data_IF_057891869256
#
_entry.id   IF_057891869256
#
_cell.length_a   1.000
_cell.length_b   1.000
_cell.length_c   1.000
_cell.angle_alpha   90.00
_cell.angle_beta   90.00
_cell.angle_gamma   90.00
#
_symmetry.space_group_name_H-M   'P 1'
#
loop_
_entity.id
_entity.type
_entity.pdbx_description
1 polymer ?
#
# COMPACT_ATOMS: atom_id res chain seq x y z
N UNK A 1 2.56 24.78 -5.06
CA UNK A 1 2.89 25.11 -3.92
C UNK A 1 3.16 24.24 -2.92
N UNK A 2 4.59 23.82 -1.90
CA UNK A 2 4.96 22.88 -1.39
C UNK A 2 4.99 23.05 -0.17
N UNK A 3 3.81 22.80 0.64
CA UNK A 3 3.48 23.64 2.50
C UNK A 3 4.40 22.42 2.67
N UNK A 4 6.36 22.71 3.15
CA UNK A 4 6.68 22.36 4.00
C UNK A 4 6.98 22.23 5.32
N UNK A 5 6.90 21.97 6.11
CA UNK A 5 7.65 22.38 7.35
C UNK A 5 8.60 22.09 8.41
N UNK A 6 9.34 23.13 8.69
CA UNK A 6 11.00 22.57 9.16
C UNK A 6 10.97 22.55 10.15
N UNK A 7 11.51 20.91 10.52
CA UNK A 7 11.75 20.29 11.77
C UNK A 7 13.40 20.57 11.99
N UNK A 8 13.39 20.65 12.97
CA UNK A 8 14.96 20.63 13.66
C UNK A 8 14.74 19.48 14.78
N UNK A 9 15.89 18.37 14.59
CA UNK A 9 15.76 17.28 15.84
C UNK A 9 17.29 17.46 16.16
N UNK A 10 17.57 16.98 17.40
CA UNK A 10 19.06 16.22 17.73
C UNK A 10 19.83 14.99 16.79
N UNK A 11 20.45 14.25 16.69
CA UNK A 11 20.95 13.29 16.42
C UNK A 11 22.10 13.30 16.50
N UNK A 12 22.74 11.90 16.56
CA UNK A 12 23.88 11.59 16.60
C UNK A 12 25.33 12.42 15.88
N UNK A 13 26.50 12.26 15.94
CA UNK A 13 27.20 12.78 14.83
C UNK A 13 27.56 11.68 13.55
N UNK A 14 27.42 10.32 14.12
CA UNK A 14 27.72 9.39 13.51
C UNK A 14 26.23 8.87 12.52
N UNK A 15 25.33 9.02 13.14
CA UNK A 15 24.10 9.18 12.45
C UNK A 15 23.85 9.94 10.83
N UNK A 16 24.00 11.36 11.30
CA UNK A 16 24.64 12.72 10.37
C UNK A 16 25.41 12.14 9.14
N UNK A 17 26.48 11.75 9.62
CA UNK A 17 27.06 11.39 8.61
C UNK A 17 26.49 10.15 7.59
N UNK A 18 25.85 9.10 7.83
CA UNK A 18 25.76 7.86 7.75
C UNK A 18 24.67 8.44 6.52
N UNK A 19 23.80 9.55 6.95
CA UNK A 19 22.36 10.20 6.40
C UNK A 19 23.27 10.85 5.11
N UNK A 20 23.62 11.31 5.26
CA UNK A 20 24.60 12.51 3.81
C UNK A 20 25.35 11.36 3.11
N UNK A 21 25.67 10.37 3.27
CA UNK A 21 26.32 9.56 2.75
C UNK A 21 25.27 8.80 1.72
N UNK A 22 24.29 8.52 2.62
CA UNK A 22 22.90 7.73 1.48
C UNK A 22 22.15 8.99 0.96
N UNK A 23 22.09 10.25 0.94
CA UNK A 23 21.67 11.34 0.36
C UNK A 23 22.37 11.35 -1.06
N UNK A 24 23.73 11.11 -0.89
CA UNK A 24 24.53 11.46 -1.51
C UNK A 24 24.31 10.64 -2.67
N UNK A 25 24.36 8.81 -2.40
CA UNK A 25 24.14 7.67 -3.23
C UNK A 25 22.89 7.79 -3.87
N UNK A 26 21.73 8.26 -3.06
CA UNK A 26 20.29 8.34 -3.58
C UNK A 26 20.04 10.15 -4.68
N UNK A 27 21.33 10.43 -4.76
CA UNK A 27 21.65 11.94 -5.29
C UNK A 27 19.93 12.56 -4.89
N UNK A 28 19.95 12.37 -3.18
CA UNK A 28 18.75 13.71 -2.65
C UNK A 28 19.44 14.54 -2.07
N UNK A 29 18.06 15.11 -1.71
CA UNK A 29 18.50 16.31 -0.74
C UNK A 29 18.59 15.80 0.91
N UNK A 30 19.50 15.81 1.81
CA UNK A 30 19.69 15.37 3.17
C UNK A 30 18.17 15.62 3.59
N UNK A 31 17.41 16.54 4.29
CA UNK A 31 16.11 16.56 4.20
C UNK A 31 14.69 15.31 3.39
N UNK A 32 15.36 15.21 2.21
CA UNK A 32 14.50 14.79 1.50
C UNK A 32 14.87 13.38 1.57
N UNK A 33 15.77 12.69 1.71
CA UNK A 33 16.41 10.78 2.26
C UNK A 33 15.72 11.02 3.89
N UNK A 34 15.80 12.03 4.56
CA UNK A 34 15.48 11.79 5.86
C UNK A 34 13.63 11.55 5.97
N UNK A 35 13.22 12.76 5.17
CA UNK A 35 11.71 12.35 4.96
C UNK A 35 10.96 11.18 4.49
N UNK A 36 11.97 10.51 3.02
CA UNK A 36 11.41 9.31 2.20
C UNK A 36 11.89 8.38 3.58
N UNK A 37 12.99 8.06 4.45
CA UNK A 37 13.16 7.17 5.22
C UNK A 37 12.11 7.37 6.46
N UNK A 38 11.69 8.83 6.92
CA UNK A 38 10.81 8.02 7.54
C UNK A 38 9.63 7.80 7.20
N UNK A 39 9.26 8.25 6.10
CA UNK A 39 8.10 8.35 5.45
C UNK A 39 8.10 6.32 5.35
N UNK A 40 8.77 5.79 4.78
CA UNK A 40 9.46 4.47 4.65
C UNK A 40 8.69 3.37 6.21
N UNK A 41 9.81 4.27 7.01
CA UNK A 41 10.14 3.87 8.41
C UNK A 41 8.41 3.50 9.10
N UNK A 42 7.45 4.45 8.89
CA UNK A 42 6.14 4.97 9.27
C UNK A 42 5.30 4.21 8.76
N UNK A 43 5.20 3.57 7.11
CA UNK A 43 4.29 3.40 6.04
C UNK A 43 4.65 1.43 6.63
N UNK A 44 6.32 1.04 7.02
CA UNK A 44 6.58 -0.09 6.90
C UNK A 44 6.68 -0.51 8.74
N UNK A 45 5.98 0.50 9.40
CA UNK A 45 5.31 -0.35 11.11
C UNK A 45 4.54 -1.23 10.44
N UNK A 46 5.24 -2.39 10.84
CA UNK A 46 3.80 -3.48 10.51
C UNK A 46 2.74 -2.94 12.09
N UNK A 47 1.77 -3.15 11.65
CA UNK A 47 0.63 -2.76 12.68
C UNK A 47 0.86 -3.89 13.58
N UNK A 48 1.39 -3.51 14.96
CA UNK A 48 1.52 -4.67 15.97
C UNK A 48 0.32 -5.74 15.94
N UNK A 49 0.81 -6.97 15.55
CA UNK A 49 -0.35 -8.18 14.76
C UNK A 49 -1.30 -7.78 15.58
N UNK A 50 -2.57 -7.77 15.27
CA UNK A 50 -3.35 -7.70 15.95
C UNK A 50 -3.93 -8.90 16.72
N UNK A 51 -3.51 -9.00 17.73
CA UNK A 51 -3.57 -10.86 18.76
C UNK A 51 -5.29 -10.68 18.49
N UNK A 52 -6.20 -10.73 17.66
CA UNK A 52 -7.31 -10.75 18.07
C UNK A 52 -7.34 -12.32 16.80
N UNK A 53 -7.27 -13.81 16.80
CA UNK A 53 -7.16 -14.68 16.25
C UNK A 53 -8.77 -14.82 15.44
N UNK A 54 -9.48 -13.76 14.79
CA UNK A 54 -10.84 -14.06 13.79
C UNK A 54 -11.51 -13.37 12.35
N UNK A 55 -10.00 -13.06 12.31
CA UNK A 55 -10.56 -12.46 10.98
C UNK A 55 -9.48 -12.51 9.73
N UNK A 56 -8.84 -13.69 9.46
CA UNK A 56 -7.78 -13.92 8.49
C UNK A 56 -8.81 -13.94 6.80
N UNK A 57 -8.53 -12.71 6.74
CA UNK A 57 -9.44 -12.60 4.96
C UNK A 57 -9.38 -10.69 5.34
N UNK A 58 -8.75 -10.07 4.23
CA UNK A 58 -8.78 -8.70 4.17
C UNK A 58 -7.45 -7.97 5.21
N UNK A 59 -6.47 -9.05 4.90
CA UNK A 59 -4.99 -8.02 4.61
C UNK A 59 -4.19 -8.25 3.09
N UNK A 60 -4.77 -7.11 2.31
CA UNK A 60 -4.14 -7.17 1.34
C UNK A 60 -3.35 -5.74 1.32
N UNK A 61 -1.48 -5.97 1.51
CA UNK A 61 -0.69 -4.70 1.49
C UNK A 61 -0.93 -4.22 0.72
N UNK A 62 -1.52 -2.87 -0.30
CA UNK A 62 -1.23 -2.50 -1.56
C UNK A 62 -0.18 -2.52 -2.35
N UNK A 63 0.84 -2.72 -2.61
CA UNK A 63 1.85 -2.44 -3.27
C UNK A 63 2.27 -4.38 -4.66
N UNK A 64 2.43 -3.59 -5.82
CA UNK A 64 2.47 -4.84 -6.93
C UNK A 64 1.58 -4.45 -7.68
N UNK A 65 1.53 -3.85 -8.49
CA UNK A 65 0.28 -3.71 -10.15
C UNK A 65 0.76 -5.29 -10.69
N UNK A 66 -0.04 -6.57 -10.48
CA UNK A 66 -0.74 -7.38 -11.17
C UNK A 66 -1.93 -7.90 -11.63
N UNK A 67 -2.82 -6.77 -11.95
CA UNK A 67 -4.11 -7.39 -12.35
C UNK A 67 -3.83 -8.59 -13.51
N UNK A 68 -3.77 -9.85 -12.47
CA UNK A 68 -4.28 -11.13 -13.21
C UNK A 68 -5.69 -10.68 -14.27
N UNK A 69 -5.55 -11.44 -16.14
CA UNK A 69 -7.12 -11.06 -16.21
C UNK A 69 -7.71 -11.86 -15.51
N UNK A 70 -8.67 -10.66 -14.34
CA UNK A 70 -9.71 -11.48 -14.17
C UNK A 70 -10.50 -12.56 -15.08
N UNK A 71 -11.09 -14.02 -14.85
CA UNK A 71 -11.47 -14.53 -16.26
C UNK A 71 -13.01 -13.94 -16.68
N UNK A 72 -12.45 -13.11 -17.51
CA UNK A 72 -14.30 -12.51 -17.78
C UNK A 72 -15.44 -13.54 -18.15
N UNK A 73 -16.37 -13.62 -17.61
CA UNK A 73 -17.19 -14.70 -17.47
C UNK A 73 -17.64 -15.09 -19.11
N UNK A 74 -17.59 -16.01 -19.03
CA UNK A 74 -17.37 -16.87 -20.51
C UNK A 74 -18.82 -16.43 -20.89
N UNK A 75 -19.44 -15.78 -22.26
CA UNK A 75 -20.44 -15.56 -22.49
C UNK A 75 -21.16 -16.78 -22.67
N UNK A 76 -21.13 -17.97 -21.99
CA UNK A 76 -22.08 -19.34 -21.49
C UNK A 76 -22.16 -18.51 -20.22
N UNK A 77 -21.38 -18.62 -19.61
CA UNK A 77 -21.69 -18.49 -18.15
C UNK A 77 -22.32 -16.94 -17.33
N UNK A 78 -22.54 -15.98 -18.55
CA UNK A 78 -23.65 -14.96 -18.91
C UNK A 78 -24.94 -15.06 -19.07
N UNK A 79 -24.62 -15.69 -19.98
CA UNK A 79 -26.31 -16.28 -20.49
C UNK A 79 -26.76 -17.17 -19.38
N UNK A 80 -26.33 -17.95 -18.71
CA UNK A 80 -26.47 -18.93 -17.88
C UNK A 80 -27.08 -17.89 -16.47
N UNK A 81 -26.53 -17.21 -16.07
CA UNK A 81 -26.47 -16.05 -15.21
C UNK A 81 -27.70 -15.09 -15.66
N UNK A 82 -28.19 -14.65 -16.62
CA UNK A 82 -28.98 -14.05 -16.86
C UNK A 82 -30.41 -14.82 -17.32
N UNK A 83 -30.38 -16.44 -17.79
CA UNK A 83 -31.40 -17.29 -17.26
C UNK A 83 -31.62 -17.67 -16.13
N UNK A 84 -30.57 -17.64 -15.21
CA UNK A 84 -31.28 -17.88 -13.47
C UNK A 84 -32.05 -16.83 -13.16
N UNK A 85 -31.39 -15.50 -13.50
CA UNK A 85 -31.98 -14.44 -12.68
C UNK A 85 -33.53 -13.91 -13.94
N UNK A 86 -33.49 -14.10 -14.97
CA UNK A 86 -35.08 -14.43 -15.51
C UNK A 86 -36.12 -15.38 -14.99
N UNK A 87 -35.58 -16.38 -14.75
CA UNK A 87 -36.48 -17.24 -14.05
C UNK A 87 -36.79 -16.96 -12.53
N UNK A 88 -36.07 -16.05 -12.09
CA UNK A 88 -36.28 -15.38 -10.27
C UNK A 88 -36.97 -14.33 -10.46
N UNK A 89 -37.17 -13.82 -11.28
CA UNK A 89 -37.98 -13.03 -11.81
C UNK A 89 -39.60 -13.05 -11.50
N UNK A 90 -39.65 -14.75 -12.10
CA UNK A 90 -41.50 -15.36 -12.16
C UNK A 90 -41.18 -15.83 -10.74
N UNK A 91 -41.64 -15.07 -9.21
CA UNK A 91 -42.58 -14.80 -8.66
C UNK A 91 -43.67 -14.07 -8.40
N UNK A 92 -44.95 -14.98 -8.59
CA UNK A 92 -45.71 -14.35 -8.38
C UNK A 92 -45.95 -12.78 -7.34
#
# INVERSE_FOLDING_TARGET
MTDTVSLTIKIDPALKETLKTLALENQLSLSEEVSQRLHASLLNQPHPAIDSPHTAELALPQEEAQEEPTPQLTNSELKQLRTLLKKGKKKK
#
